data_IF_718926118025
#
_entry.id   IF_718926118025
#
_cell.length_a   1.000
_cell.length_b   1.000
_cell.length_c   1.000
_cell.angle_alpha   90.00
_cell.angle_beta   90.00
_cell.angle_gamma   90.00
#
_symmetry.space_group_name_H-M   'P 1'
#
loop_
_entity.id
_entity.type
_entity.pdbx_description
1 polymer ?
#
# COMPACT_ATOMS: atom_id res chain seq x y z
N UNK A 1 2.00 12.06 -15.07
CA UNK A 1 2.08 11.92 -13.63
C UNK A 1 2.67 11.52 -12.90
N UNK A 2 3.49 11.78 -12.01
CA UNK A 2 4.52 11.54 -10.91
C UNK A 2 4.32 10.66 -9.35
N UNK A 3 4.78 9.54 -8.83
CA UNK A 3 4.50 9.47 -7.54
C UNK A 3 5.76 9.59 -6.92
N UNK A 4 6.08 9.99 -5.42
CA UNK A 4 6.83 10.32 -4.90
C UNK A 4 8.06 9.04 -4.55
N UNK A 5 9.08 8.71 -5.21
CA UNK A 5 9.78 7.98 -4.94
C UNK A 5 10.99 7.80 -3.56
N UNK A 6 11.97 6.94 -3.48
CA UNK A 6 12.75 6.78 -2.81
C UNK A 6 14.08 8.16 -2.44
N UNK A 7 14.35 9.12 -1.55
CA UNK A 7 15.26 9.77 -1.86
C UNK A 7 15.37 10.94 -2.71
N UNK A 8 13.65 11.34 -2.33
CA UNK A 8 13.03 12.19 -3.34
C UNK A 8 13.42 12.49 -4.66
N UNK A 9 13.49 10.81 -5.15
CA UNK A 9 13.14 10.84 -6.86
C UNK A 9 11.51 10.84 -6.80
N UNK A 10 11.33 10.53 -8.39
CA UNK A 10 9.98 10.72 -8.55
C UNK A 10 9.76 8.96 -9.75
N UNK A 11 8.79 8.58 -9.39
CA UNK A 11 8.40 7.16 -10.21
C UNK A 11 7.31 7.76 -11.38
N UNK A 12 7.69 7.84 -12.40
CA UNK A 12 6.75 8.48 -13.67
C UNK A 12 5.43 7.21 -13.72
N UNK A 13 4.11 7.06 -13.66
CA UNK A 13 3.06 6.37 -13.95
C UNK A 13 2.83 6.36 -15.21
N UNK A 14 2.73 5.40 -15.80
CA UNK A 14 2.67 4.70 -17.21
C UNK A 14 1.27 3.73 -17.56
N UNK A 15 1.05 3.15 -16.42
CA UNK A 15 -0.24 2.48 -16.84
C UNK A 15 -0.65 1.82 -15.40
N UNK A 16 -1.94 1.12 -15.33
CA UNK A 16 -2.10 0.46 -14.48
C UNK A 16 -1.97 -1.33 -14.26
N UNK A 17 -1.27 -1.64 -13.37
CA UNK A 17 -1.68 -3.57 -12.88
C UNK A 17 -2.62 -3.59 -12.45
N UNK A 18 -3.16 -4.85 -11.94
CA UNK A 18 -3.63 -5.71 -11.24
C UNK A 18 -2.80 -6.52 -10.43
N UNK A 19 -3.15 -6.34 -8.79
CA UNK A 19 -1.76 -7.21 -7.78
C UNK A 19 -2.25 -8.67 -8.09
N UNK A 20 -0.75 -9.02 -8.04
CA UNK A 20 -0.03 -10.43 -8.88
C UNK A 20 0.76 -10.97 -7.23
N UNK A 21 0.31 -12.20 -6.69
CA UNK A 21 1.34 -12.74 -5.78
C UNK A 21 2.75 -12.99 -6.06
N UNK A 22 3.39 -12.45 -5.13
CA UNK A 22 5.08 -12.53 -5.90
C UNK A 22 5.41 -11.58 -6.44
N UNK A 23 4.94 -10.60 -6.86
CA UNK A 23 5.33 -9.37 -7.79
C UNK A 23 5.57 -8.35 -6.95
N UNK A 24 6.71 -7.38 -7.29
CA UNK A 24 7.54 -6.43 -6.69
C UNK A 24 6.78 -5.42 -6.39
N UNK A 25 6.27 -4.87 -4.95
CA UNK A 25 5.37 -3.70 -5.10
C UNK A 25 6.22 -2.34 -3.98
N UNK A 26 6.35 -1.12 -4.28
CA UNK A 26 6.25 -0.20 -3.75
C UNK A 26 5.06 1.08 -3.37
N UNK A 27 5.10 1.90 -2.30
CA UNK A 27 4.39 2.46 -1.97
C UNK A 27 4.71 3.43 -1.14
N UNK A 28 4.30 4.89 -1.69
CA UNK A 28 4.45 6.31 -1.70
C UNK A 28 3.50 6.63 -0.17
N UNK A 29 4.45 7.17 1.28
CA UNK A 29 3.02 7.44 2.02
C UNK A 29 4.43 8.69 3.06
N UNK A 30 3.46 9.53 3.84
CA UNK A 30 4.23 10.65 4.13
C UNK A 30 4.90 10.43 5.53
N UNK A 31 4.44 9.31 6.43
CA UNK A 31 5.58 8.96 7.49
C UNK A 31 6.47 7.79 7.04
N UNK A 32 6.18 7.03 6.41
CA UNK A 32 7.33 6.18 5.94
C UNK A 32 7.92 6.01 4.23
N UNK A 33 7.93 7.56 3.70
CA UNK A 33 8.36 7.73 2.66
C UNK A 33 7.91 6.49 1.53
N UNK A 34 9.17 6.19 0.58
CA UNK A 34 8.79 5.25 -0.56
C UNK A 34 9.10 4.08 0.13
N UNK A 35 8.54 2.98 0.72
CA UNK A 35 8.43 1.53 1.10
C UNK A 35 8.51 0.57 0.13
N UNK A 36 9.13 -0.81 0.00
CA UNK A 36 8.60 -1.47 -0.87
C UNK A 36 8.56 -3.07 -0.22
N UNK A 37 8.36 -4.14 -0.96
CA UNK A 37 8.11 -5.65 -0.83
C UNK A 37 7.66 -6.26 -1.72
N UNK A 38 6.78 -7.31 -1.42
CA UNK A 38 6.14 -8.39 -2.49
C UNK A 38 4.57 -8.17 -2.22
N UNK A 39 4.06 -8.11 -3.01
CA UNK A 39 2.40 -8.68 -2.98
C UNK A 39 2.34 -10.11 -2.48
N UNK A 40 1.61 -9.66 -1.44
CA UNK A 40 1.33 -11.35 -0.10
C UNK A 40 0.32 -12.08 -0.72
N UNK A 41 -1.07 -10.93 -0.70
CA UNK A 41 -2.01 -11.74 -1.64
C UNK A 41 -2.22 -10.76 -2.67
N UNK A 42 -2.98 -11.35 -3.45
CA UNK A 42 -3.84 -10.07 -4.73
C UNK A 42 -5.16 -10.37 -4.11
N UNK A 43 -5.72 -11.12 -3.42
CA UNK A 43 -6.84 -10.72 -2.41
C UNK A 43 -7.27 -10.96 -1.32
N UNK A 44 -7.67 -9.92 -0.90
CA UNK A 44 -8.14 -10.45 0.81
C UNK A 44 -9.57 -9.56 1.36
N UNK A 45 -9.78 -10.08 2.47
CA UNK A 45 -10.99 -9.79 3.45
C UNK A 45 -10.60 -9.71 4.51
N UNK A 46 -10.70 -8.00 5.10
CA UNK A 46 -10.20 -8.05 7.07
C UNK A 46 -11.41 -6.86 7.25
N UNK A 47 -11.19 -7.30 8.32
CA UNK A 47 -11.67 -6.23 9.63
C UNK A 47 -10.43 -5.24 9.49
N UNK A 48 -10.13 -3.59 9.73
CA UNK A 48 -9.12 -2.86 10.24
C UNK A 48 -10.01 -2.21 10.96
N UNK A 49 -9.60 -2.18 12.16
CA UNK A 49 -10.09 -1.52 12.84
C UNK A 49 -9.24 -0.25 13.32
N UNK A 50 -9.76 0.44 13.70
CA UNK A 50 -9.64 2.25 13.70
C UNK A 50 -9.43 2.59 15.09
N UNK A 51 -8.68 3.55 15.62
CA UNK A 51 -8.08 4.20 16.79
C UNK A 51 -9.83 4.70 17.57
N UNK A 52 -10.82 4.92 16.64
CA UNK A 52 -12.11 5.43 16.75
C UNK A 52 -12.61 4.25 17.95
N UNK A 53 -12.29 2.84 17.72
CA UNK A 53 -12.80 1.93 18.47
C UNK A 53 -13.94 1.47 16.93
N UNK A 54 -13.77 1.74 16.19
CA UNK A 54 -15.16 0.97 15.08
C UNK A 54 -13.89 0.17 14.16
N UNK A 55 -15.00 -0.69 13.61
CA UNK A 55 -14.43 -1.19 12.59
C UNK A 55 -14.68 -1.59 10.76
N UNK A 56 -13.61 -1.47 9.63
CA UNK A 56 -14.52 -1.44 8.59
C UNK A 56 -14.00 -2.52 7.91
N UNK A 57 -14.60 -3.52 7.26
CA UNK A 57 -14.25 -4.44 6.31
C UNK A 57 -13.92 -3.63 5.05
N UNK A 58 -12.69 -4.27 4.86
CA UNK A 58 -11.87 -3.94 3.76
C UNK A 58 -11.31 -4.93 2.90
N UNK A 59 -11.72 -4.91 1.56
CA UNK A 59 -11.88 -6.05 0.19
C UNK A 59 -10.74 -5.04 -0.57
N UNK A 60 -9.62 -5.88 -0.73
CA UNK A 60 -8.56 -5.19 -1.40
C UNK A 60 -7.43 -6.04 -1.79
N UNK A 61 -5.82 -5.99 -1.62
CA UNK A 61 -4.46 -7.03 -1.57
C UNK A 61 -4.28 -6.45 -0.41
N UNK A 62 -3.13 -7.55 -0.12
CA UNK A 62 -1.54 -7.22 0.78
C UNK A 62 -0.66 -7.34 0.22
N UNK A 63 0.29 -6.51 0.94
CA UNK A 63 1.93 -6.11 0.74
C UNK A 63 2.60 -6.28 1.79
N UNK A 64 3.77 -7.00 1.69
CA UNK A 64 4.82 -6.77 2.93
C UNK A 64 5.87 -5.40 2.89
N UNK A 65 5.01 -4.51 1.87
CA UNK A 65 5.74 -2.76 2.26
C UNK A 65 5.20 -2.39 3.39
N UNK A 66 6.56 -1.88 4.20
CA UNK A 66 6.02 -1.55 5.23
C UNK A 66 5.58 -0.02 5.39
N UNK A 67 3.91 -0.06 5.99
CA UNK A 67 3.40 1.40 6.48
C UNK A 67 3.01 1.40 7.81
N UNK A 68 3.09 2.95 7.79
CA UNK A 68 3.11 3.72 9.21
C UNK A 68 1.40 4.53 9.32
N UNK A 69 1.31 4.94 10.22
CA UNK A 69 -0.15 6.07 10.54
C UNK A 69 0.55 7.22 9.85
N UNK A 70 -0.28 7.49 9.27
CA UNK A 70 -0.11 8.73 7.99
C UNK A 70 0.01 8.77 6.64
N UNK A 71 0.48 7.45 6.48
CA UNK A 71 0.12 6.86 4.86
C UNK A 71 -0.62 6.07 4.04
N UNK A 72 -1.69 6.43 4.99
CA UNK A 72 -3.31 6.10 4.40
C UNK A 72 -3.96 7.07 3.12
N UNK A 73 -4.09 6.73 2.26
CA UNK A 73 -4.61 7.32 1.06
C UNK A 73 -3.04 7.38 0.13
N UNK A 74 -2.07 6.83 0.33
CA UNK A 74 -0.50 7.02 -0.20
C UNK A 74 -0.24 6.19 -1.72
N UNK A 75 -0.23 6.22 -2.74
CA UNK A 75 -0.39 5.17 -3.97
C UNK A 75 0.70 4.12 -4.00
N UNK A 76 0.42 3.21 -4.61
CA UNK A 76 0.91 1.93 -4.23
C UNK A 76 1.35 2.01 -5.56
N UNK A 77 2.66 1.60 -6.25
CA UNK A 77 2.73 1.09 -7.61
C UNK A 77 3.51 -0.32 -7.76
N UNK A 78 3.89 -1.09 -8.83
CA UNK A 78 4.27 -1.95 -9.04
C UNK A 78 5.22 -1.76 -10.60
N UNK A 79 7.04 -1.32 -10.55
CA UNK A 79 7.62 -0.89 -11.55
C UNK A 79 6.86 0.88 -11.79
N UNK A 80 6.39 1.15 -13.23
CA UNK A 80 5.89 2.11 -13.22
C UNK A 80 4.51 2.00 -13.68
N UNK A 81 3.66 0.95 -13.10
CA UNK A 81 2.36 1.08 -13.27
C UNK A 81 1.84 1.38 -11.63
N UNK A 82 0.62 1.91 -11.95
CA UNK A 82 -0.40 2.41 -10.68
C UNK A 82 -1.24 1.09 -10.17
N UNK A 83 -0.89 0.31 -9.03
CA UNK A 83 -1.30 -0.46 -8.45
C UNK A 83 -2.29 -0.46 -7.34
N UNK A 84 -2.45 0.71 -6.43
CA UNK A 84 -3.51 0.67 -5.75
C UNK A 84 -3.24 2.08 -4.99
N UNK A 85 -4.62 2.32 -4.22
CA UNK A 85 -4.56 3.18 -2.78
C UNK A 85 -4.23 2.72 -1.48
N UNK A 86 -2.68 3.01 -0.47
CA UNK A 86 -2.91 2.48 0.60
C UNK A 86 -4.29 3.05 1.59
N UNK A 87 -4.86 1.73 2.29
CA UNK A 87 -6.05 1.49 3.24
C UNK A 87 -5.31 1.52 5.03
N UNK A 88 -4.57 0.55 4.85
CA UNK A 88 -4.27 0.28 6.51
C UNK A 88 -3.31 -0.51 6.53
N UNK A 89 -2.53 -1.17 8.10
CA UNK A 89 -1.80 -2.29 8.04
C UNK A 89 -1.69 -2.64 9.33
N UNK A 90 -1.07 -3.47 9.74
CA UNK A 90 -0.32 -4.37 11.00
C UNK A 90 0.87 -3.06 11.94
N UNK A 91 1.53 -2.37 10.58
CA UNK A 91 2.65 -1.38 11.53
C UNK A 91 2.20 -0.14 11.56
N UNK A 92 0.93 0.36 11.49
CA UNK A 92 0.72 1.79 12.26
C UNK A 92 0.90 2.44 13.37
N UNK A 93 1.18 1.75 14.41
CA UNK A 93 1.40 1.90 16.00
C UNK A 93 3.02 2.17 15.84
N UNK A 94 4.11 1.65 14.85
CA UNK A 94 5.07 1.53 14.79
C UNK A 94 5.97 3.14 14.89
N UNK A 95 7.24 3.48 15.70
CA UNK A 95 7.51 4.93 15.43
C UNK A 95 8.54 4.82 14.10
N UNK A 96 8.98 3.69 13.22
CA UNK A 96 9.61 3.96 12.20
C UNK A 96 9.38 2.63 11.62
N UNK A 97 9.50 2.31 10.30
CA UNK A 97 9.54 0.55 9.70
C UNK A 97 10.79 -0.38 10.08
N UNK A 98 11.69 -0.02 10.43
CA UNK A 98 13.01 -0.68 10.94
C UNK A 98 12.37 -1.66 12.65
N UNK A 99 11.59 -0.52 13.12
CA UNK A 99 11.37 -1.34 14.47
C UNK A 99 9.53 -1.49 14.53
N UNK A 100 9.35 -1.62 13.53
CA UNK A 100 7.96 -2.16 12.87
C UNK A 100 8.35 -3.52 12.15
N UNK A 101 9.48 -3.67 11.63
CA UNK A 101 10.17 -5.07 10.79
C UNK A 101 10.35 -5.57 12.03
N UNK A 102 11.05 -5.31 13.09
CA UNK A 102 11.50 -6.26 14.36
C UNK A 102 10.28 -6.45 15.08
N UNK A 103 9.48 -5.72 15.39
CA UNK A 103 8.53 -5.84 16.22
C UNK A 103 7.53 -7.24 15.72
N UNK A 104 7.65 -7.11 14.76
CA UNK A 104 6.45 -7.87 13.42
C UNK A 104 7.20 -9.41 12.95
N UNK A 105 8.53 -9.30 13.03
CA UNK A 105 9.31 -10.29 12.57
C UNK A 105 8.91 -11.82 12.85
N UNK A 106 8.54 -11.89 14.01
CA UNK A 106 7.96 -13.51 14.81
C UNK A 106 6.47 -13.44 14.34
N UNK A 107 5.61 -12.69 13.79
CA UNK A 107 4.16 -12.78 13.55
C UNK A 107 4.29 -12.96 12.02
N UNK A 108 5.85 -13.19 11.03
CA UNK A 108 5.27 -13.19 9.51
C UNK A 108 5.72 -12.17 9.16
N UNK A 109 6.03 -10.83 9.91
CA UNK A 109 6.43 -9.46 9.41
C UNK A 109 5.46 -8.20 9.04
N UNK A 110 5.48 -7.26 8.22
CA UNK A 110 4.91 -5.89 8.24
C UNK A 110 3.68 -6.94 6.78
N UNK A 111 2.27 -6.41 7.33
CA UNK A 111 1.43 -6.23 6.13
C UNK A 111 0.76 -5.21 6.25
N UNK A 112 0.43 -4.60 4.91
CA UNK A 112 -0.22 -4.05 4.54
C UNK A 112 -1.26 -3.92 3.63
N UNK A 113 -2.39 -3.32 3.80
CA UNK A 113 -3.61 -3.85 3.26
C UNK A 113 -3.70 -2.46 1.79
N UNK A 114 -3.86 -3.16 0.61
CA UNK A 114 -4.21 -1.72 -0.37
C UNK A 114 -5.69 -2.11 -1.54
N UNK A 115 -6.34 -0.68 -1.64
CA UNK A 115 -7.42 -1.24 -2.31
C UNK A 115 -6.63 -0.97 -3.63
N UNK A 116 -7.26 -1.81 -5.21
CA UNK A 116 -6.75 -2.10 -6.31
C UNK A 116 -6.70 -1.10 -7.09
N UNK A 117 -6.66 -0.60 -7.78
CA UNK A 117 -6.45 0.53 -8.87
C UNK A 117 -7.56 0.28 -9.31
N UNK A 118 -8.24 -0.68 -10.20
CA UNK A 118 -9.12 -1.20 -10.64
C UNK A 118 -10.40 -0.69 -10.61
N UNK A 119 -10.64 -1.59 -8.94
CA UNK A 119 -11.92 -1.07 -8.18
C UNK A 119 -12.13 0.53 -8.06
N UNK A 120 -11.22 1.25 -7.87
CA UNK A 120 -11.29 2.70 -6.93
C UNK A 120 -11.92 3.10 -8.92
N UNK A 121 -11.51 2.85 -9.95
CA UNK A 121 -11.71 3.48 -11.14
C UNK A 121 -13.17 2.98 -11.76
N UNK A 122 -13.36 2.06 -11.25
CA UNK A 122 -15.10 0.68 -11.88
C UNK A 122 -15.89 1.64 -10.62
N UNK A 123 -15.36 1.92 -9.51
CA UNK A 123 -16.56 2.50 -8.50
C UNK A 123 -16.75 3.67 -8.57
N UNK A 124 -15.84 4.74 -9.40
CA UNK A 124 -15.49 6.16 -9.32
C UNK A 124 -15.91 6.33 -10.72
N UNK A 125 -15.78 5.60 -11.87
CA UNK A 125 -15.61 5.97 -13.11
C UNK A 125 -14.35 7.27 -13.04
N UNK A 126 -13.20 7.29 -12.63
CA UNK A 126 -12.17 8.45 -12.64
C UNK A 126 -11.18 7.48 -13.88
N UNK A 127 -10.36 7.94 -14.40
CA UNK A 127 -9.16 7.50 -15.16
C UNK A 127 -7.67 7.64 -14.21
N UNK A 128 -7.00 6.76 -14.33
CA UNK A 128 -5.64 7.28 -14.19
C UNK A 128 -5.18 7.98 -14.94
N UNK A 129 -4.79 8.95 -14.53
CA UNK A 129 -3.53 9.96 -15.39
C UNK A 129 -2.24 9.02 -15.74
N UNK A 130 -1.72 8.77 -17.02
CA UNK A 130 -0.36 8.32 -17.32
C UNK A 130 0.58 9.42 -18.16
N UNK A 131 1.27 8.99 -18.49
CA UNK A 131 2.59 9.63 -18.89
C UNK A 131 3.64 9.31 -19.79
#
# INVERSE_FOLDING_TARGET
PTVRGANGSTVTVTGTASPVIGAPVCKSGQSSSFTCGVVAADRVETQLFMEDGTSRTVRGFASTACTLAGDSGGAIVTGTLALGITSGSNSGGAPDCTEANLALAQFGGTASLGIPIDQVTSATGATVRTG
#
